data_IF_343866269276
#
_entry.id   IF_343866269276
#
_cell.length_a   1.000
_cell.length_b   1.000
_cell.length_c   1.000
_cell.angle_alpha   90.00
_cell.angle_beta   90.00
_cell.angle_gamma   90.00
#
_symmetry.space_group_name_H-M   'P 1'
#
loop_
_entity.id
_entity.type
_entity.pdbx_description
1 polymer ?
#
# COMPACT_ATOMS: atom_id res chain seq x y z
N UNK A 1 -58.03 -28.76 39.77
CA UNK A 1 -58.26 -29.83 38.83
C UNK A 1 -57.02 -29.12 37.42
N UNK A 2 -55.89 -29.37 37.09
CA UNK A 2 -54.98 -29.59 36.03
C UNK A 2 -54.42 -27.76 35.87
N UNK A 3 -53.72 -27.34 36.92
CA UNK A 3 -52.23 -26.28 36.41
C UNK A 3 -51.73 -27.50 35.31
N UNK A 4 -52.19 -27.51 33.99
CA UNK A 4 -50.72 -28.20 32.82
C UNK A 4 -49.43 -27.48 32.70
N UNK A 5 -48.76 -28.26 33.42
CA UNK A 5 -47.23 -28.12 33.52
C UNK A 5 -47.12 -27.69 32.15
N UNK A 6 -46.01 -26.79 31.44
CA UNK A 6 -46.02 -26.73 30.58
C UNK A 6 -44.62 -27.48 30.01
N UNK A 7 -45.32 -27.98 28.83
CA UNK A 7 -44.35 -29.37 28.82
C UNK A 7 -42.57 -28.83 29.01
N UNK A 8 -41.17 -28.80 29.46
CA UNK A 8 -40.38 -28.81 29.66
C UNK A 8 -39.75 -29.01 28.21
N UNK A 9 -39.89 -28.05 27.27
CA UNK A 9 -39.24 -28.54 26.05
C UNK A 9 -37.83 -29.08 26.20
N UNK A 10 -37.81 -29.95 25.64
CA UNK A 10 -36.22 -30.93 25.55
C UNK A 10 -35.46 -29.98 24.96
N UNK A 11 -34.09 -30.19 24.83
CA UNK A 11 -33.12 -29.59 23.91
C UNK A 11 -33.08 -30.80 22.76
N UNK A 12 -33.14 -30.01 21.39
CA UNK A 12 -33.36 -31.22 19.92
C UNK A 12 -32.15 -32.13 19.96
N UNK A 13 -31.08 -31.83 20.41
CA UNK A 13 -30.06 -32.85 20.18
C UNK A 13 -29.47 -33.52 21.67
N UNK A 14 -29.96 -33.44 22.54
CA UNK A 14 -29.85 -33.83 24.17
C UNK A 14 -31.45 -33.65 24.60
N UNK A 15 -32.01 -34.99 24.55
CA UNK A 15 -33.30 -35.38 24.87
C UNK A 15 -32.96 -35.02 26.45
N UNK A 16 -32.01 -35.51 27.52
CA UNK A 16 -32.17 -35.19 28.25
C UNK A 16 -31.84 -34.17 29.33
N UNK A 17 -31.86 -33.14 28.54
CA UNK A 17 -32.01 -31.96 28.90
C UNK A 17 -32.84 -30.58 28.94
N UNK A 18 -32.66 -30.08 29.58
CA UNK A 18 -34.08 -29.15 29.33
C UNK A 18 -33.47 -27.97 28.51
N UNK A 19 -34.14 -27.59 27.29
CA UNK A 19 -33.79 -26.23 26.60
C UNK A 19 -33.83 -24.78 27.37
N UNK A 20 -32.58 -24.06 27.76
CA UNK A 20 -32.65 -23.32 28.43
C UNK A 20 -33.74 -22.21 27.25
N UNK A 21 -33.39 -21.92 26.44
CA UNK A 21 -34.01 -21.16 24.92
C UNK A 21 -34.02 -21.77 23.66
N UNK A 22 -35.00 -21.02 22.61
CA UNK A 22 -35.37 -21.11 21.65
C UNK A 22 -34.49 -21.06 20.57
N UNK A 23 -33.85 -21.28 19.17
CA UNK A 23 -33.02 -20.33 18.51
C UNK A 23 -34.09 -19.46 17.50
N UNK A 24 -33.53 -17.99 17.17
CA UNK A 24 -34.72 -17.14 16.84
C UNK A 24 -34.54 -17.55 15.01
N UNK A 25 -34.23 -18.32 14.62
CA UNK A 25 -34.18 -18.33 13.65
C UNK A 25 -35.12 -19.72 13.14
N UNK A 26 -34.99 -20.63 13.87
CA UNK A 26 -35.63 -21.83 13.33
C UNK A 26 -36.72 -22.20 14.36
N UNK A 27 -36.41 -21.43 15.57
CA UNK A 27 -37.57 -21.84 16.61
C UNK A 27 -37.13 -22.95 17.21
N UNK A 28 -36.32 -23.98 16.99
CA UNK A 28 -35.96 -25.29 17.62
C UNK A 28 -35.42 -24.77 19.17
N UNK A 29 -35.75 -25.44 20.22
CA UNK A 29 -35.33 -26.12 21.28
C UNK A 29 -34.28 -26.27 21.73
N UNK A 30 -33.35 -25.53 22.31
CA UNK A 30 -32.01 -25.76 22.61
C UNK A 30 -31.36 -25.51 24.03
N UNK A 31 -30.46 -26.55 24.77
CA UNK A 31 -30.00 -26.30 25.76
C UNK A 31 -29.05 -25.14 25.05
N UNK A 32 -28.28 -24.60 26.82
CA UNK A 32 -27.28 -23.42 26.15
C UNK A 32 -26.02 -23.73 25.46
N UNK A 33 -25.53 -25.19 25.83
CA UNK A 33 -24.33 -25.54 25.07
C UNK A 33 -24.96 -26.02 23.81
N UNK A 34 -25.83 -25.93 23.13
CA UNK A 34 -26.68 -26.08 21.78
C UNK A 34 -27.25 -24.77 20.72
N UNK A 35 -26.78 -23.66 21.84
CA UNK A 35 -27.06 -22.16 21.57
C UNK A 35 -25.88 -21.53 21.42
N UNK A 36 -25.76 -21.23 20.24
CA UNK A 36 -24.28 -20.17 20.08
C UNK A 36 -24.81 -18.52 20.08
N UNK A 37 -24.19 -17.14 20.00
CA UNK A 37 -24.81 -16.29 20.42
C UNK A 37 -24.49 -15.89 18.57
N UNK A 38 -25.80 -15.20 18.23
CA UNK A 38 -25.96 -14.81 16.62
C UNK A 38 -25.94 -12.87 16.77
N UNK A 39 -25.67 -12.43 15.70
CA UNK A 39 -25.90 -10.84 15.60
C UNK A 39 -27.11 -10.10 16.32
N UNK A 40 -28.23 -11.48 15.85
CA UNK A 40 -29.45 -10.91 16.26
C UNK A 40 -29.95 -12.38 17.24
N UNK A 41 -29.90 -12.13 19.11
CA UNK A 41 -30.84 -13.19 19.17
C UNK A 41 -29.47 -14.67 19.26
N UNK A 42 -30.31 -15.57 19.07
CA UNK A 42 -28.98 -17.07 19.81
C UNK A 42 -29.96 -18.38 18.74
N UNK A 43 -28.89 -18.63 17.66
CA UNK A 43 -29.11 -19.59 16.99
C UNK A 43 -28.67 -21.03 17.32
N UNK A 44 -29.60 -22.45 17.50
CA UNK A 44 -29.02 -23.58 17.13
C UNK A 44 -27.61 -23.75 16.22
N UNK A 45 -26.86 -25.09 16.87
CA UNK A 45 -25.86 -25.26 15.96
C UNK A 45 -25.85 -25.70 14.42
N UNK A 46 -26.80 -25.85 14.07
CA UNK A 46 -27.25 -26.54 12.93
C UNK A 46 -27.54 -25.22 12.20
N UNK A 47 -28.51 -24.06 12.59
CA UNK A 47 -28.66 -22.90 11.74
C UNK A 47 -27.09 -22.16 12.10
N UNK A 48 -26.57 -22.55 12.67
CA UNK A 48 -24.81 -21.60 13.02
C UNK A 48 -24.13 -21.91 11.87
N UNK A 49 -24.16 -23.55 11.56
CA UNK A 49 -23.27 -24.20 10.43
C UNK A 49 -24.00 -24.00 9.31
N UNK A 50 -25.48 -23.95 9.19
CA UNK A 50 -26.12 -23.62 7.35
C UNK A 50 -25.38 -21.82 7.27
N UNK A 51 -25.12 -21.06 8.49
CA UNK A 51 -24.95 -19.84 8.12
C UNK A 51 -23.21 -19.50 8.10
N UNK A 52 -22.92 -20.80 7.88
CA UNK A 52 -21.13 -20.85 7.85
C UNK A 52 -20.96 -20.16 5.88
N UNK A 53 -19.94 -19.34 5.59
CA UNK A 53 -19.95 -19.52 4.15
C UNK A 53 -19.20 -20.96 3.74
N UNK A 54 -19.36 -21.01 2.80
CA UNK A 54 -18.35 -22.42 1.82
C UNK A 54 -16.81 -22.07 2.18
N UNK A 55 -16.73 -23.61 2.10
CA UNK A 55 -14.75 -23.81 2.31
C UNK A 55 -14.37 -22.53 1.18
N UNK A 56 -14.99 -22.83 -0.31
CA UNK A 56 -14.44 -22.11 -1.06
C UNK A 56 -14.27 -20.49 -0.66
N UNK A 57 -15.49 -19.87 -0.01
CA UNK A 57 -15.33 -18.57 0.58
C UNK A 57 -14.68 -18.10 1.45
N UNK A 58 -14.96 -18.98 2.49
CA UNK A 58 -13.72 -19.07 3.65
C UNK A 58 -12.28 -19.31 3.29
N UNK A 59 -11.89 -19.86 2.87
CA UNK A 59 -10.34 -19.72 1.79
C UNK A 59 -9.88 -18.97 1.36
N UNK A 60 -10.87 -18.31 0.24
CA UNK A 60 -10.36 -16.78 -0.64
C UNK A 60 -10.48 -15.70 0.47
N UNK A 61 -11.35 -15.39 1.20
CA UNK A 61 -11.42 -14.14 2.28
C UNK A 61 -9.82 -14.17 2.86
N UNK A 62 -9.74 -16.13 3.75
CA UNK A 62 -8.53 -15.56 4.46
C UNK A 62 -7.39 -15.81 3.82
N UNK A 63 -7.45 -16.31 2.41
CA UNK A 63 -6.14 -15.83 1.62
C UNK A 63 -6.02 -14.37 1.50
N UNK A 64 -6.95 -13.79 0.91
CA UNK A 64 -7.12 -12.59 0.22
C UNK A 64 -6.71 -11.44 1.58
N UNK A 65 -6.93 -12.26 2.63
CA UNK A 65 -6.31 -11.33 3.52
C UNK A 65 -4.98 -11.16 4.29
N UNK A 66 -4.25 -12.95 3.87
CA UNK A 66 -2.84 -13.04 4.29
C UNK A 66 -2.00 -12.55 3.04
N UNK A 67 -2.77 -12.44 1.87
CA UNK A 67 -1.41 -12.16 0.64
C UNK A 67 -1.50 -10.45 0.48
N UNK A 68 -0.17 -10.26 0.33
CA UNK A 68 -0.15 -8.75 -0.34
C UNK A 68 0.34 -8.47 -1.86
N UNK A 69 -0.56 -8.82 -2.66
CA UNK A 69 0.02 -9.33 -3.77
C UNK A 69 0.46 -8.17 -4.52
N UNK A 70 0.18 -6.66 -4.47
CA UNK A 70 0.43 -5.58 -4.91
C UNK A 70 2.04 -5.65 -4.38
N UNK A 71 2.12 -5.28 -3.41
CA UNK A 71 3.65 -5.41 -2.43
C UNK A 71 4.50 -6.18 -3.04
N UNK A 72 3.91 -7.79 -3.43
CA UNK A 72 5.30 -8.52 -4.13
C UNK A 72 5.29 -8.59 -5.45
N UNK A 73 4.46 -8.21 -5.98
CA UNK A 73 4.28 -7.38 -7.60
C UNK A 73 5.28 -6.83 -7.58
N UNK A 74 5.23 -5.48 -7.06
CA UNK A 74 6.17 -4.24 -7.42
C UNK A 74 7.30 -4.80 -6.76
N UNK A 75 7.37 -5.63 -5.89
CA UNK A 75 8.87 -5.95 -5.45
C UNK A 75 9.45 -6.90 -6.66
N UNK A 76 8.75 -8.04 -7.17
CA UNK A 76 9.36 -8.92 -8.32
C UNK A 76 9.79 -8.15 -9.71
N UNK A 77 8.56 -7.00 -9.85
CA UNK A 77 9.03 -6.08 -10.71
C UNK A 77 9.97 -5.46 -10.91
N UNK A 78 10.53 -4.67 -9.54
CA UNK A 78 11.65 -3.60 -9.24
C UNK A 78 13.24 -4.69 -9.39
N UNK A 79 12.88 -6.04 -8.36
CA UNK A 79 14.05 -7.20 -9.18
C UNK A 79 14.56 -7.22 -10.51
N UNK A 80 13.03 -7.84 -11.45
CA UNK A 80 13.16 -8.57 -12.71
C UNK A 80 13.93 -6.93 -13.86
N UNK A 81 13.74 -5.69 -13.09
CA UNK A 81 14.33 -4.56 -14.04
C UNK A 81 15.36 -4.81 -13.54
N UNK A 82 16.12 -4.80 -12.04
CA UNK A 82 17.63 -4.31 -12.00
C UNK A 82 18.26 -5.34 -12.75
N UNK A 83 17.73 -6.61 -12.45
CA UNK A 83 18.37 -7.83 -12.77
C UNK A 83 18.47 -7.72 -14.65
N UNK A 84 17.36 -7.30 -15.04
CA UNK A 84 17.77 -7.12 -16.58
C UNK A 84 19.36 -6.34 -16.89
N UNK A 85 18.95 -4.93 -16.09
CA UNK A 85 19.71 -3.76 -15.92
C UNK A 85 21.37 -4.31 -15.97
N UNK A 86 21.58 -5.08 -14.89
CA UNK A 86 23.10 -5.94 -14.78
C UNK A 86 23.48 -6.76 -15.21
N UNK A 87 22.21 -7.63 -16.00
CA UNK A 87 22.87 -8.59 -17.44
C UNK A 87 23.20 -7.94 -18.51
N UNK A 88 22.33 -6.53 -18.91
CA UNK A 88 22.73 -5.86 -20.13
C UNK A 88 24.17 -5.25 -19.66
N UNK A 89 24.05 -4.53 -18.57
CA UNK A 89 25.16 -3.80 -18.22
C UNK A 89 25.82 -3.61 -16.50
N UNK A 90 26.42 -4.95 -15.88
CA UNK A 90 27.25 -5.13 -15.07
C UNK A 90 27.42 -3.79 -13.92
N UNK A 91 27.80 -2.59 -14.53
CA UNK A 91 27.91 -1.39 -13.82
C UNK A 91 26.63 -1.11 -12.35
N UNK A 92 25.49 -1.66 -13.67
CA UNK A 92 24.68 -1.02 -12.84
C UNK A 92 24.29 -1.82 -11.38
N UNK A 93 25.14 -3.15 -11.31
CA UNK A 93 25.55 -3.59 -9.58
C UNK A 93 26.16 -2.81 -9.10
N UNK A 94 27.45 -1.82 -9.40
CA UNK A 94 28.24 -1.51 -8.49
C UNK A 94 27.34 0.23 -8.48
N UNK A 95 26.03 0.53 -9.30
CA UNK A 95 25.94 1.63 -8.38
C UNK A 95 26.28 2.62 -9.26
N UNK A 96 27.22 2.40 -10.59
CA UNK A 96 27.37 3.31 -11.41
C UNK A 96 25.84 3.27 -12.11
N UNK A 97 25.80 4.79 -12.96
CA UNK A 97 24.84 5.10 -14.04
C UNK A 97 25.34 4.71 -15.37
N UNK A 98 24.50 3.79 -15.79
CA UNK A 98 24.60 2.99 -17.44
C UNK A 98 23.70 3.83 -18.36
N UNK A 99 23.75 3.68 -19.69
CA UNK A 99 22.90 3.80 -20.58
C UNK A 99 21.68 3.68 -20.40
N UNK A 100 20.94 2.37 -19.42
CA UNK A 100 19.59 2.19 -19.16
C UNK A 100 19.16 3.15 -18.04
N UNK A 101 19.79 3.74 -17.41
CA UNK A 101 19.82 4.44 -16.16
C UNK A 101 18.93 6.20 -17.36
N UNK A 102 19.88 5.97 -17.87
CA UNK A 102 19.43 7.35 -18.92
C UNK A 102 18.49 7.54 -19.89
N UNK A 103 18.12 6.10 -20.35
CA UNK A 103 16.74 5.97 -21.27
C UNK A 103 15.78 5.35 -20.44
N UNK A 104 15.39 5.26 -18.93
CA UNK A 104 14.14 4.92 -18.27
C UNK A 104 14.22 6.00 -17.00
N UNK A 105 15.56 6.89 -16.71
CA UNK A 105 15.19 7.54 -15.00
C UNK A 105 15.05 9.08 -15.82
N UNK A 106 14.73 9.75 -14.77
CA UNK A 106 13.62 10.87 -14.79
C UNK A 106 14.69 12.08 -14.59
N UNK A 107 14.71 13.27 -15.17
CA UNK A 107 15.03 14.34 -15.31
C UNK A 107 14.42 15.40 -16.44
N UNK A 108 14.42 16.82 -15.78
CA UNK A 108 13.97 17.53 -16.42
C UNK A 108 14.40 17.74 -17.75
N UNK A 109 16.04 18.49 -17.73
CA UNK A 109 16.15 18.16 -19.15
C UNK A 109 16.73 17.41 -19.65
N UNK A 110 16.04 15.99 -19.65
CA UNK A 110 15.67 15.18 -20.34
C UNK A 110 14.74 15.23 -21.15
N UNK A 111 13.38 15.47 -20.57
CA UNK A 111 12.29 15.98 -20.62
C UNK A 111 11.75 17.18 -21.84
N UNK A 112 12.99 17.81 -21.56
CA UNK A 112 12.89 19.57 -22.30
C UNK A 112 13.56 18.92 -23.54
N UNK A 113 14.28 17.78 -23.85
CA UNK A 113 15.10 17.50 -24.95
C UNK A 113 16.03 17.98 -25.29
N UNK A 114 16.94 18.09 -24.28
CA UNK A 114 18.40 19.58 -23.61
C UNK A 114 19.31 18.33 -23.06
N UNK A 115 18.76 16.86 -23.15
CA UNK A 115 20.00 16.30 -22.67
C UNK A 115 20.37 14.87 -23.36
N UNK A 116 21.80 14.30 -23.63
CA UNK A 116 22.39 13.42 -24.11
C UNK A 116 22.97 12.47 -22.66
N UNK A 117 23.28 11.23 -23.37
CA UNK A 117 24.09 10.29 -22.84
C UNK A 117 24.96 10.23 -22.50
N UNK A 118 26.02 10.63 -23.68
CA UNK A 118 27.62 11.24 -23.59
C UNK A 118 27.42 11.71 -25.12
N UNK A 119 28.84 12.22 -25.06
CA UNK A 119 29.22 13.09 -26.52
C UNK A 119 28.85 12.60 -27.41
N UNK A 120 28.80 11.37 -27.88
CA UNK A 120 28.90 10.85 -29.23
C UNK A 120 27.15 10.57 -29.37
N UNK A 121 26.33 10.65 -28.31
CA UNK A 121 24.73 10.13 -28.39
C UNK A 121 23.73 11.05 -28.58
N UNK A 122 22.31 10.60 -29.39
CA UNK A 122 21.79 11.42 -29.88
C UNK A 122 21.04 12.01 -28.95
N UNK A 123 20.76 13.52 -29.04
CA UNK A 123 20.01 14.03 -27.91
C UNK A 123 18.65 13.27 -27.61
N UNK A 124 18.29 13.40 -26.38
CA UNK A 124 16.62 12.27 -25.80
C UNK A 124 16.07 13.52 -26.80
N UNK A 125 14.83 12.44 -27.00
CA UNK A 125 13.54 13.46 -27.72
C UNK A 125 12.30 14.03 -25.98
N UNK A 126 12.14 15.05 -26.31
CA UNK A 126 11.30 15.72 -25.46
C UNK A 126 9.92 15.12 -25.27
N UNK A 127 9.43 15.45 -23.74
CA UNK A 127 8.34 14.86 -23.81
C UNK A 127 8.00 13.23 -23.45
N UNK A 128 9.22 12.54 -22.83
CA UNK A 128 9.14 10.86 -23.00
C UNK A 128 8.48 10.84 -21.45
N UNK A 129 6.94 11.11 -21.51
CA UNK A 129 6.27 11.23 -20.01
C UNK A 129 6.39 9.89 -19.27
N UNK A 130 6.26 8.73 -19.94
CA UNK A 130 6.67 6.97 -19.33
C UNK A 130 7.58 7.33 -18.21
N UNK A 131 8.50 8.35 -18.19
CA UNK A 131 9.63 8.69 -17.04
C UNK A 131 9.16 8.96 -15.83
N UNK A 132 8.31 9.45 -15.97
CA UNK A 132 7.57 9.63 -14.57
C UNK A 132 7.13 8.26 -13.52
N UNK A 133 7.15 7.27 -14.60
CA UNK A 133 6.67 5.59 -13.75
C UNK A 133 7.90 5.15 -13.94
N UNK A 134 8.23 5.00 -14.88
CA UNK A 134 9.32 4.22 -14.96
C UNK A 134 11.05 4.38 -14.10
N UNK A 135 11.08 5.58 -13.98
CA UNK A 135 12.14 6.00 -13.03
C UNK A 135 11.82 5.20 -12.19
N UNK A 136 10.63 5.37 -11.47
CA UNK A 136 10.45 4.32 -10.26
C UNK A 136 10.56 3.02 -9.64
N UNK A 137 11.05 2.37 -11.12
CA UNK A 137 11.55 1.31 -10.83
C UNK A 137 12.86 0.86 -11.69
N UNK A 138 13.70 1.67 -11.91
CA UNK A 138 15.61 1.25 -11.83
C UNK A 138 16.05 1.64 -10.39
N UNK A 139 17.14 0.96 -10.19
CA UNK A 139 17.74 1.25 -8.93
C UNK A 139 19.52 1.40 -9.06
N UNK A 140 20.02 2.24 -8.40
CA UNK A 140 21.63 2.45 -8.35
C UNK A 140 22.13 1.91 -7.35
N UNK A 141 22.58 -0.14 -7.99
CA UNK A 141 23.57 -0.43 -7.00
C UNK A 141 22.69 -1.69 -6.33
N UNK A 142 23.37 -2.49 -5.48
CA UNK A 142 22.91 -3.29 -5.02
C UNK A 142 21.68 -2.57 -3.38
N UNK A 143 22.88 -2.21 -2.84
CA UNK A 143 22.45 -1.84 -1.62
C UNK A 143 21.34 -0.81 -1.93
N UNK A 144 21.05 0.29 -2.70
CA UNK A 144 19.63 1.12 -3.24
C UNK A 144 18.78 0.02 -3.78
N UNK A 145 18.88 -0.91 -4.02
CA UNK A 145 17.86 -1.86 -4.45
C UNK A 145 17.15 -2.73 -3.45
N UNK A 146 18.26 -3.31 -2.61
CA UNK A 146 17.88 -4.15 -1.30
C UNK A 146 17.21 -3.21 0.11
N UNK A 147 17.65 -2.20 0.30
CA UNK A 147 16.79 -1.26 1.40
C UNK A 147 15.34 -0.68 0.91
N UNK A 148 15.16 -0.53 -0.36
CA UNK A 148 13.76 -0.18 -1.25
C UNK A 148 13.18 -1.49 -1.04
N UNK A 149 13.37 -2.43 -1.35
CA UNK A 149 12.60 -3.87 -1.29
C UNK A 149 12.29 -3.93 0.08
N UNK A 150 13.28 -3.84 0.60
CA UNK A 150 13.14 -3.61 2.78
C UNK A 150 11.88 -3.06 3.02
N UNK A 151 12.29 -2.06 3.02
CA UNK A 151 10.92 -0.49 3.25
C UNK A 151 9.44 -1.21 2.72
N UNK A 152 9.67 -1.24 1.54
CA UNK A 152 8.53 -1.66 0.65
C UNK A 152 7.77 -2.77 0.82
N UNK A 153 8.56 -3.87 0.94
CA UNK A 153 8.08 -5.05 1.89
C UNK A 153 6.99 -4.65 3.29
N UNK A 154 8.44 -4.28 4.39
CA UNK A 154 7.70 -3.99 5.13
C UNK A 154 6.08 -3.30 5.58
N UNK A 155 6.16 -1.85 4.99
CA UNK A 155 5.04 -1.21 4.74
C UNK A 155 4.10 -1.38 3.83
N UNK A 156 4.19 -2.04 2.83
CA UNK A 156 3.57 -2.89 1.69
C UNK A 156 2.67 -3.73 2.70
N UNK A 157 3.44 -4.59 3.52
CA UNK A 157 2.79 -5.45 4.26
C UNK A 157 1.07 -5.28 5.16
N UNK A 158 1.85 -3.78 5.76
CA UNK A 158 1.03 -3.13 6.62
C UNK A 158 0.27 -2.69 6.08
N UNK A 159 0.47 -1.51 5.11
CA UNK A 159 -0.72 -0.36 4.64
C UNK A 159 -1.77 -1.36 3.50
N UNK A 160 -0.95 -2.28 2.53
CA UNK A 160 -1.95 -3.19 1.62
C UNK A 160 -3.07 -4.14 2.59
N UNK A 161 -2.86 -4.50 3.55
CA UNK A 161 -3.88 -5.32 4.94
C UNK A 161 -4.54 -4.24 4.90
N UNK A 162 -4.15 -3.40 5.69
CA UNK A 162 -4.87 -2.29 5.98
C UNK A 162 -5.93 -1.35 4.86
N UNK A 163 -5.48 -1.43 3.88
CA UNK A 163 -6.21 -0.55 2.82
C UNK A 163 -7.24 -1.10 1.64
N UNK A 164 -6.49 -2.49 1.66
CA UNK A 164 -6.79 -3.88 0.57
C UNK A 164 -6.18 -3.44 -1.07
N UNK A 165 -5.86 -4.43 -1.79
CA UNK A 165 -5.44 -4.15 -2.85
C UNK A 165 -5.59 -3.22 -3.56
N UNK A 166 -6.50 -2.64 -4.05
CA UNK A 166 -7.00 -1.26 -4.72
C UNK A 166 -6.47 0.16 -4.49
N UNK A 167 -6.85 0.20 -3.19
CA UNK A 167 -6.50 1.39 -2.43
C UNK A 167 -5.12 1.65 -2.02
N UNK A 168 -4.10 0.31 -1.62
CA UNK A 168 -2.92 0.31 -1.51
C UNK A 168 -1.76 0.81 -3.31
N UNK A 169 -2.71 0.31 -4.06
CA UNK A 169 -1.68 0.62 -5.28
C UNK A 169 -2.16 2.12 -6.04
N UNK A 170 -3.51 2.54 -5.44
CA UNK A 170 -3.89 4.50 -5.37
C UNK A 170 -2.78 4.89 -4.96
N UNK A 171 -2.28 4.71 -3.97
CA UNK A 171 -1.64 5.23 -2.49
C UNK A 171 0.09 5.34 -3.06
N UNK A 172 0.32 4.07 -3.46
CA UNK A 172 1.44 4.00 -4.60
C UNK A 172 1.36 4.59 -5.43
N UNK A 173 0.98 4.80 -6.27
CA UNK A 173 1.29 4.76 -7.41
C UNK A 173 0.95 6.72 -7.59
N UNK A 174 -0.25 7.19 -6.78
CA UNK A 174 -0.01 8.67 -6.38
C UNK A 174 1.41 9.35 -5.45
N UNK A 175 1.86 8.74 -4.34
CA UNK A 175 3.18 8.66 -3.99
C UNK A 175 4.52 8.56 -4.85
N UNK A 176 4.29 8.05 -5.59
CA UNK A 176 5.29 7.48 -6.69
C UNK A 176 5.18 8.52 -8.06
N UNK A 177 3.94 9.20 -8.37
CA UNK A 177 4.24 10.51 -9.29
C UNK A 177 4.09 12.00 -8.91
N UNK A 178 3.82 11.52 -7.51
CA UNK A 178 4.13 12.98 -6.39
C UNK A 178 5.03 12.93 -6.08
N UNK A 179 6.35 12.56 -6.34
CA UNK A 179 8.00 12.21 -5.80
C UNK A 179 8.05 12.55 -7.73
N UNK A 180 8.14 12.09 -8.42
CA UNK A 180 8.47 12.52 -9.62
C UNK A 180 8.19 13.88 -9.96
N UNK A 181 7.14 14.77 -9.51
CA UNK A 181 6.99 15.77 -9.89
C UNK A 181 7.77 17.09 -8.99
N UNK A 182 8.11 16.07 -7.73
CA UNK A 182 9.06 16.36 -6.88
C UNK A 182 10.26 16.29 -7.35
N UNK A 183 10.61 15.71 -8.23
CA UNK A 183 11.94 15.61 -8.65
C UNK A 183 12.18 16.99 -10.20
N UNK A 184 11.15 16.63 -10.60
CA UNK A 184 11.14 17.80 -11.42
C UNK A 184 11.29 19.31 -11.32
N UNK A 185 10.54 19.55 -9.61
CA UNK A 185 10.35 20.80 -9.37
C UNK A 185 12.04 21.43 -8.79
N UNK A 186 12.32 20.39 -7.96
CA UNK A 186 13.82 20.77 -6.90
C UNK A 186 15.03 20.03 -7.87
N UNK A 187 15.09 18.96 -8.13
CA UNK A 187 16.27 17.86 -8.62
C UNK A 187 16.26 17.95 -10.06
N UNK A 188 15.93 19.13 -10.82
CA UNK A 188 15.56 18.68 -12.34
C UNK A 188 16.55 18.67 -12.95
N UNK A 189 18.06 19.09 -12.82
CA UNK A 189 19.11 18.94 -13.69
C UNK A 189 19.97 17.14 -13.21
N UNK A 190 19.67 16.79 -12.27
CA UNK A 190 19.87 15.34 -12.09
C UNK A 190 18.93 14.38 -12.57
N UNK A 191 19.86 13.16 -12.93
CA UNK A 191 19.38 11.89 -13.69
C UNK A 191 18.72 11.37 -12.24
N UNK A 192 17.58 10.80 -11.84
CA UNK A 192 16.74 10.13 -11.13
C UNK A 192 16.02 9.10 -10.64
N UNK A 193 16.32 8.08 -10.61
CA UNK A 193 15.47 6.87 -10.30
C UNK A 193 15.51 6.31 -8.83
N UNK A 194 14.64 5.54 -8.91
CA UNK A 194 14.45 4.43 -8.13
C UNK A 194 13.01 4.34 -7.27
N UNK A 195 12.68 3.08 -6.51
CA UNK A 195 10.95 3.30 -5.81
C UNK A 195 10.86 4.28 -4.33
N UNK A 196 12.01 5.10 -4.08
CA UNK A 196 12.07 5.51 -2.78
C UNK A 196 11.17 6.79 -2.62
N UNK A 197 10.87 7.86 -4.15
CA UNK A 197 9.57 8.67 -3.44
C UNK A 197 8.36 7.75 -3.13
N UNK A 198 7.69 7.06 -3.60
CA UNK A 198 6.73 5.93 -3.23
C UNK A 198 6.72 5.58 -1.78
N UNK A 199 8.14 5.10 -1.57
CA UNK A 199 8.31 4.29 -0.60
C UNK A 199 8.51 5.13 0.70
N UNK A 200 8.76 6.46 0.68
CA UNK A 200 8.68 8.19 1.31
C UNK A 200 7.46 7.78 1.54
N UNK A 201 6.21 7.48 0.49
CA UNK A 201 4.69 8.27 1.10
C UNK A 201 4.14 6.86 1.55
N UNK A 202 4.60 5.92 1.39
CA UNK A 202 3.93 4.66 2.19
C UNK A 202 4.62 5.11 3.95
N UNK A 203 5.65 5.63 4.22
CA UNK A 203 6.77 5.46 5.44
C UNK A 203 5.69 6.53 6.04
N UNK A 204 5.22 8.15 5.36
CA UNK A 204 4.75 9.12 5.64
C UNK A 204 2.76 8.82 5.79
N UNK A 205 2.67 8.11 5.20
CA UNK A 205 1.03 7.51 5.16
C UNK A 205 1.17 6.74 6.44
N UNK A 206 1.69 5.45 6.37
CA UNK A 206 1.71 5.38 7.76
C UNK A 206 1.94 5.64 9.05
N UNK A 207 2.80 6.28 9.03
CA UNK A 207 3.14 7.53 10.04
C UNK A 207 1.66 8.29 10.43
N UNK A 208 1.38 9.12 10.13
CA UNK A 208 0.26 10.31 9.66
C UNK A 208 -0.88 8.92 10.28
N UNK A 209 -1.43 7.86 9.60
CA UNK A 209 -2.39 7.37 10.22
C UNK A 209 -2.21 6.29 11.48
N UNK A 210 -1.27 5.63 11.78
CA UNK A 210 -0.62 5.52 12.92
C UNK A 210 -0.77 6.79 13.77
N UNK A 211 -0.25 7.58 13.84
CA UNK A 211 -0.79 9.12 15.12
C UNK A 211 -2.15 9.29 14.87
N UNK A 212 -2.84 9.44 13.74
CA UNK A 212 -4.24 9.26 13.72
C UNK A 212 -5.17 8.48 14.71
N UNK A 213 -4.83 7.32 14.95
CA UNK A 213 -5.09 6.06 16.01
C UNK A 213 -4.70 6.57 17.20
N UNK A 214 -4.16 7.16 17.60
CA UNK A 214 -3.12 7.22 19.01
C UNK A 214 -2.04 6.93 19.33
N UNK A 215 -1.42 5.90 18.12
CA UNK A 215 0.00 5.45 18.52
C UNK A 215 0.99 5.95 17.83
N UNK A 216 1.98 5.94 19.24
CA UNK A 216 2.85 6.42 19.10
C UNK A 216 4.26 5.96 18.00
N UNK A 217 4.10 6.88 16.93
CA UNK A 217 4.77 6.21 15.81
C UNK A 217 5.96 5.88 15.91
N UNK A 218 6.78 6.28 16.96
CA UNK A 218 8.47 5.95 17.40
C UNK A 218 8.45 4.56 18.18
N UNK A 219 7.25 4.29 18.84
CA UNK A 219 7.48 3.02 19.38
C UNK A 219 7.21 1.53 18.19
N UNK A 220 6.59 1.88 16.84
CA UNK A 220 6.76 0.76 15.83
C UNK A 220 7.78 0.64 14.86
N UNK A 221 9.23 1.90 15.37
CA UNK A 221 9.88 1.56 14.60
C UNK A 221 9.98 2.79 13.27
N UNK A 222 8.75 2.89 12.47
CA UNK A 222 8.68 3.50 11.53
C UNK A 222 8.60 5.21 11.11
N UNK A 223 8.34 5.77 12.50
CA UNK A 223 8.87 6.30 13.05
C UNK A 223 10.20 7.17 12.83
N UNK A 224 11.10 6.49 13.38
CA UNK A 224 12.67 6.39 13.70
C UNK A 224 13.03 6.15 12.41
N UNK A 225 12.71 5.18 11.46
CA UNK A 225 12.78 5.08 10.30
C UNK A 225 12.70 6.12 9.50
N UNK A 226 11.47 6.50 9.43
CA UNK A 226 11.49 7.77 8.38
C UNK A 226 11.92 9.32 9.22
N UNK A 227 12.41 9.40 9.86
CA UNK A 227 13.28 10.47 10.42
C UNK A 227 14.59 9.87 10.31
N UNK A 228 15.41 8.91 9.68
CA UNK A 228 16.56 8.54 9.68
C UNK A 228 16.61 8.84 7.75
N UNK A 229 15.84 8.14 7.36
CA UNK A 229 15.84 8.41 6.09
C UNK A 229 15.65 9.71 5.61
N UNK A 230 15.08 10.69 6.02
CA UNK A 230 14.70 12.31 5.62
C UNK A 230 16.06 12.73 6.02
N UNK A 231 17.08 12.03 7.64
CA UNK A 231 18.03 12.75 7.55
C UNK A 231 19.29 12.33 6.57
N UNK A 232 18.88 11.27 6.19
CA UNK A 232 20.01 10.89 5.36
C UNK A 232 19.85 11.39 3.37
N UNK A 233 18.49 11.46 3.73
CA UNK A 233 18.04 12.57 2.28
C UNK A 233 18.66 14.02 2.39
N UNK A 234 18.58 14.56 3.35
CA UNK A 234 19.60 16.13 3.26
C UNK A 234 20.97 15.92 3.47
N UNK A 235 21.37 14.65 3.86
CA UNK A 235 23.06 14.73 4.21
C UNK A 235 23.40 14.42 3.46
N UNK A 236 23.66 13.37 1.89
CA UNK A 236 23.70 12.48 0.92
C UNK A 236 23.52 13.22 -0.30
N UNK A 237 25.12 13.73 -0.82
CA UNK A 237 24.69 14.36 -2.32
C UNK A 237 24.45 12.86 -2.99
N UNK A 238 23.45 13.64 -4.31
CA UNK A 238 23.19 12.37 -5.25
C UNK A 238 21.61 11.67 -4.86
N UNK A 239 21.20 11.81 -3.37
CA UNK A 239 19.86 11.52 -3.30
C UNK A 239 18.97 12.42 -3.58
N UNK A 240 18.04 12.16 -4.61
CA UNK A 240 16.41 13.08 -4.79
C UNK A 240 15.99 13.82 -3.49
N UNK A 241 15.91 15.04 -3.15
CA UNK A 241 15.62 15.47 -2.15
C UNK A 241 14.04 16.07 -2.51
N UNK A 242 13.71 16.41 -3.88
CA UNK A 242 12.26 16.12 -4.44
C UNK A 242 11.80 15.31 -4.67
N UNK A 243 11.97 14.43 -5.09
CA UNK A 243 11.59 12.90 -5.01
C UNK A 243 11.10 12.35 -3.59
N UNK A 244 11.79 12.46 -2.57
CA UNK A 244 11.59 11.69 -1.00
C UNK A 244 10.84 12.96 -0.61
N UNK A 245 10.45 14.36 -0.82
CA UNK A 245 9.89 14.94 0.05
C UNK A 245 8.30 14.77 -0.69
N UNK A 246 8.51 15.12 -2.06
CA UNK A 246 6.82 15.13 -2.63
C UNK A 246 5.95 13.73 -2.67
N UNK A 247 6.61 12.65 -2.78
CA UNK A 247 6.41 11.34 -2.14
C UNK A 247 5.52 10.98 -0.52
N UNK A 248 6.55 11.84 -0.20
CA UNK A 248 6.25 11.86 1.58
C UNK A 248 4.70 12.78 1.91
N UNK A 249 4.77 14.30 1.25
CA UNK A 249 3.56 15.05 1.19
C UNK A 249 2.46 14.50 0.68
N UNK A 250 2.49 13.83 -0.20
CA UNK A 250 1.11 12.69 -0.83
C UNK A 250 0.63 11.62 0.21
N UNK A 251 2.01 11.62 0.29
CA UNK A 251 1.53 9.80 1.43
C UNK A 251 1.14 10.27 3.11
N UNK A 252 1.66 11.73 3.10
CA UNK A 252 0.70 12.43 4.35
C UNK A 252 -0.68 12.25 4.62
N UNK A 253 -0.96 13.39 3.33
CA UNK A 253 -1.83 13.64 3.02
C UNK A 253 -2.97 12.40 2.63
N UNK A 254 -2.80 11.37 1.72
CA UNK A 254 -3.34 10.40 1.72
C UNK A 254 -3.51 9.51 2.67
N UNK A 255 -2.34 9.16 3.38
CA UNK A 255 -2.51 8.44 5.11
C UNK A 255 -3.31 8.72 5.75
N UNK A 256 -3.31 10.10 6.13
CA UNK A 256 -4.50 10.95 6.55
C UNK A 256 -5.89 10.45 6.54
N UNK A 257 -5.95 10.97 5.21
CA UNK A 257 -7.51 10.48 4.81
C UNK A 257 -7.97 9.07 4.32
N UNK A 258 -7.19 8.12 4.34
CA UNK A 258 -7.64 6.74 3.72
C UNK A 258 -7.48 5.70 5.16
N UNK A 259 -6.46 6.27 6.07
CA UNK A 259 -6.36 5.48 6.91
C UNK A 259 -7.10 5.85 8.48
N UNK A 260 -7.90 6.68 8.06
CA UNK A 260 -8.92 7.75 8.90
C UNK A 260 -9.64 6.65 10.43
N UNK A 261 -9.44 6.60 11.63
CA UNK A 261 -9.66 5.67 12.36
C UNK A 261 -11.42 5.43 12.11
N UNK A 262 -11.91 4.27 12.79
CA UNK A 262 -13.38 3.68 12.39
C UNK A 262 -14.38 4.94 13.76
N UNK A 263 -13.82 5.46 14.43
CA UNK A 263 -14.47 6.46 15.06
C UNK A 263 -14.68 8.07 14.44
N UNK A 264 -13.31 8.16 13.08
CA UNK A 264 -14.00 9.26 12.19
C UNK A 264 -13.59 8.91 11.22
N UNK A 265 -15.17 8.42 10.59
CA UNK A 265 -14.81 7.79 9.23
C UNK A 265 -14.80 8.92 7.96
N UNK A 266 -13.75 8.39 7.09
CA UNK A 266 -13.81 8.78 5.97
C UNK A 266 -15.47 8.47 4.61
N UNK A 267 -15.63 9.18 3.98
CA UNK A 267 -16.53 8.21 3.22
C UNK A 267 -15.88 7.64 1.92
N UNK A 268 -16.08 6.46 1.51
CA UNK A 268 -15.32 5.89 0.54
C UNK A 268 -15.10 6.17 -0.38
N UNK A 269 -15.95 6.96 -0.93
CA UNK A 269 -15.58 7.43 -2.24
C UNK A 269 -14.40 8.39 -2.45
N UNK A 270 -14.31 8.95 -1.04
CA UNK A 270 -13.29 9.79 -1.22
C UNK A 270 -11.59 9.03 -0.91
N UNK A 271 -11.58 8.33 -0.82
CA UNK A 271 -10.84 6.94 -0.38
C UNK A 271 -10.27 6.60 -2.06
N UNK A 272 -10.84 6.60 -2.99
CA UNK A 272 -10.50 6.76 -4.12
C UNK A 272 -10.20 7.95 -5.00
N UNK A 273 -10.50 9.35 -4.54
CA UNK A 273 -10.72 10.27 -5.68
C UNK A 273 -9.75 10.94 -4.91
N UNK A 274 -8.97 11.17 -3.92
CA UNK A 274 -8.39 11.63 -3.52
C UNK A 274 -6.77 11.57 -4.26
N UNK A 275 -6.41 9.68 -4.22
CA UNK A 275 -5.06 9.26 -4.48
C UNK A 275 -5.62 10.02 -6.99
N UNK A 276 -6.24 9.73 -6.68
CA UNK A 276 -6.66 9.90 -8.47
C UNK A 276 -6.30 11.73 -8.55
N UNK A 277 -7.17 11.75 -7.91
CA UNK A 277 -6.59 13.97 -7.53
C UNK A 277 -5.49 14.25 -7.71
N UNK A 278 -4.52 13.54 -6.48
CA UNK A 278 -2.97 13.45 -6.40
C UNK A 278 -2.17 13.62 -7.83
N UNK A 279 -2.64 12.29 -8.61
CA UNK A 279 -2.09 11.67 -9.72
C UNK A 279 -1.82 13.04 -10.44
N UNK A 280 -3.47 13.66 -10.66
CA UNK A 280 -3.76 14.33 -11.63
C UNK A 280 -2.65 15.31 -11.89
N UNK A 281 -2.93 16.20 -10.21
CA UNK A 281 -1.91 17.10 -10.14
C UNK A 281 -0.97 16.85 -10.65
N UNK A 282 0.19 15.82 -10.01
CA UNK A 282 1.47 15.57 -10.27
C UNK A 282 1.48 15.75 -11.89
N UNK A 283 0.64 14.84 -12.73
CA UNK A 283 0.57 14.81 -14.04
C UNK A 283 0.77 16.25 -14.59
N UNK A 284 -0.21 16.75 -13.98
CA UNK A 284 -0.30 18.31 -14.69
C UNK A 284 0.88 18.99 -14.35
N UNK A 285 1.03 19.42 -13.08
CA UNK A 285 2.29 19.76 -12.57
C UNK A 285 3.75 19.62 -13.26
N UNK A 286 3.74 18.32 -13.46
CA UNK A 286 4.91 17.61 -14.61
C UNK A 286 4.83 18.29 -15.60
N UNK A 287 4.04 18.38 -16.22
CA UNK A 287 3.44 18.93 -17.66
C UNK A 287 4.10 20.84 -17.11
N UNK A 288 3.54 21.74 -16.73
CA UNK A 288 3.97 22.21 -16.55
C UNK A 288 4.94 23.29 -16.13
N UNK A 289 5.76 22.40 -15.61
CA UNK A 289 7.00 22.82 -14.64
C UNK A 289 8.13 22.34 -16.27
N UNK A 290 7.95 21.18 -17.06
CA UNK A 290 8.60 21.14 -17.86
C UNK A 290 8.61 22.30 -19.10
N UNK A 291 7.24 22.82 -19.78
CA UNK A 291 7.16 23.42 -20.50
C UNK A 291 6.64 22.73 -21.60
#
# INVERSE_FOLDING_TARGET
MSSADPALHRCYRHPDREAGRSCTRCGKPACSDCLVQAQVGSHCLDCAKAARPDVKTRAKLASSQLLTPVTYSIIAINVAVFMWMGASDSQSFAGTATKLHGDLGLSKTILQGQSRWDSNSAIYPAHQWYRLITSGFIHFGLFHLAMNMLLLFQLGKLLERALGTVRFSLLYTAALLAGSLGVLLVDGGALTGGASGAVFGLMAGAAVGLHRRGINVFSTGIGMTLVLNLVLTFSIRGISIGGHVGGAIAGAILGWLMLAPSWKPVPKWATYAAPAVVMLISVIGAVIVVG
#
